data_IF_887732031875
#
_entry.id   IF_887732031875
#
_cell.length_a   1.000
_cell.length_b   1.000
_cell.length_c   1.000
_cell.angle_alpha   90.00
_cell.angle_beta   90.00
_cell.angle_gamma   90.00
#
_symmetry.space_group_name_H-M   'P 1'
#
loop_
_entity.id
_entity.type
_entity.pdbx_description
1 polymer ?
#
# COMPACT_ATOMS: atom_id res chain seq x y z
N UNK A 1 -2.92 4.23 6.89
CA UNK A 1 -2.07 4.35 5.50
C UNK A 1 -3.08 4.30 4.34
N UNK A 2 -2.58 4.23 3.67
CA UNK A 2 -3.74 4.40 2.62
C UNK A 2 -2.96 3.81 1.59
N UNK A 3 -3.13 2.56 0.86
CA UNK A 3 -2.00 1.96 -0.09
C UNK A 3 -3.28 1.00 -1.23
N UNK A 4 -2.22 0.39 -1.66
CA UNK A 4 -2.79 -0.13 -3.21
C UNK A 4 -2.87 -1.74 -2.79
N UNK A 5 -1.65 -2.40 -2.04
CA UNK A 5 -2.10 -3.40 -1.53
C UNK A 5 -3.09 -3.67 -0.61
N UNK A 6 -3.51 -5.15 -0.53
CA UNK A 6 -4.64 -5.40 0.25
C UNK A 6 -3.98 -5.31 1.56
N UNK A 7 -4.82 -4.66 2.72
CA UNK A 7 -4.49 -4.09 3.73
C UNK A 7 -5.38 -5.43 4.79
N UNK A 8 -5.21 -6.40 4.22
CA UNK A 8 -5.54 -7.77 5.35
C UNK A 8 -3.89 -8.45 5.03
N UNK A 9 -3.48 -8.09 4.22
CA UNK A 9 -2.17 -8.89 4.01
C UNK A 9 -1.31 -8.59 5.46
N UNK A 10 -1.13 -9.89 6.60
CA UNK A 10 -0.25 -9.19 7.85
C UNK A 10 0.90 -9.05 7.61
N UNK A 11 1.93 -9.68 6.02
CA UNK A 11 3.37 -9.40 6.35
C UNK A 11 3.25 -7.51 5.99
N UNK A 12 3.00 -6.99 4.79
CA UNK A 12 2.69 -5.54 4.48
C UNK A 12 2.47 -4.75 5.82
N UNK A 13 1.05 -5.26 6.74
CA UNK A 13 0.37 -4.53 7.50
C UNK A 13 1.65 -4.11 8.85
N UNK A 14 2.50 -6.05 9.03
CA UNK A 14 3.54 -5.42 9.77
C UNK A 14 4.49 -4.40 9.37
N UNK A 15 5.48 -4.95 7.97
CA UNK A 15 6.50 -3.68 7.18
C UNK A 15 5.86 -2.47 7.74
N UNK A 16 4.46 -2.03 7.68
CA UNK A 16 3.96 -0.78 7.54
C UNK A 16 3.92 -0.11 8.92
N UNK A 17 3.80 -0.93 9.88
CA UNK A 17 3.88 -0.41 11.22
C UNK A 17 5.16 -0.75 11.58
N UNK A 18 6.01 -1.59 11.22
CA UNK A 18 7.28 -0.87 11.74
C UNK A 18 7.93 -0.16 11.20
N UNK A 19 7.49 0.60 9.78
CA UNK A 19 8.10 1.68 9.51
C UNK A 19 7.61 2.84 9.83
N UNK A 20 6.55 2.76 10.58
CA UNK A 20 6.01 3.66 11.42
C UNK A 20 6.33 4.37 12.44
N UNK A 21 7.06 2.79 12.85
CA UNK A 21 7.92 3.13 14.39
C UNK A 21 9.00 3.59 14.28
N UNK A 22 9.72 3.92 13.04
CA UNK A 22 10.99 4.60 13.05
C UNK A 22 10.56 5.88 12.89
N UNK A 23 9.81 6.48 12.28
CA UNK A 23 9.80 7.60 12.40
C UNK A 23 8.63 8.60 13.38
N UNK A 24 8.15 8.14 14.25
CA UNK A 24 7.47 8.61 15.14
C UNK A 24 7.71 8.12 16.94
N UNK A 25 7.65 8.99 17.40
CA UNK A 25 7.97 8.50 18.93
C UNK A 25 7.28 7.48 19.70
N UNK A 26 7.60 6.62 20.31
CA UNK A 26 7.37 5.52 21.10
C UNK A 26 5.70 5.66 21.47
N UNK A 27 5.55 6.99 22.45
CA UNK A 27 4.69 7.54 22.99
C UNK A 27 3.05 7.86 21.82
N UNK A 28 3.43 8.41 20.72
CA UNK A 28 2.78 8.58 20.15
C UNK A 28 2.45 7.31 19.19
N UNK A 29 3.51 6.29 18.88
CA UNK A 29 2.55 5.05 18.45
C UNK A 29 1.92 4.52 19.16
N UNK A 30 2.10 4.25 20.48
CA UNK A 30 1.22 3.57 21.74
C UNK A 30 -0.14 4.30 21.80
N UNK A 31 -0.18 5.34 21.27
CA UNK A 31 -0.88 6.16 21.55
C UNK A 31 -2.06 6.23 19.96
N UNK A 32 -1.16 5.82 19.18
CA UNK A 32 -2.31 6.29 17.93
C UNK A 32 -2.95 5.49 17.78
N UNK A 33 -4.48 5.37 17.25
CA UNK A 33 -5.38 4.34 16.55
C UNK A 33 -4.99 3.99 14.89
N UNK A 34 -3.95 2.96 14.60
CA UNK A 34 -3.23 3.07 13.09
C UNK A 34 -4.41 1.88 12.19
N UNK A 35 -4.82 2.51 11.32
CA UNK A 35 -5.74 1.86 10.35
C UNK A 35 -5.04 1.70 9.07
N UNK A 36 -5.75 1.15 8.79
CA UNK A 36 -4.99 0.82 7.19
C UNK A 36 -6.12 0.25 5.94
N UNK A 37 -6.27 0.79 5.42
CA UNK A 37 -7.42 1.31 4.08
C UNK A 37 -6.68 1.17 2.54
N UNK A 38 -7.79 0.26 2.22
CA UNK A 38 -7.26 0.32 0.37
C UNK A 38 -7.59 1.33 -0.51
N UNK A 39 -6.77 2.16 -1.16
CA UNK A 39 -7.42 2.93 -2.19
C UNK A 39 -7.14 2.60 -3.79
N UNK A 40 -6.70 3.49 -4.54
CA UNK A 40 -6.86 3.57 -5.84
C UNK A 40 -5.67 4.05 -6.74
N UNK A 41 -5.20 3.62 -7.83
CA UNK A 41 -4.39 4.36 -8.11
C UNK A 41 -4.76 4.92 -10.00
N UNK A 42 -4.63 5.61 -10.30
CA UNK A 42 -4.82 6.23 -11.61
C UNK A 42 -3.36 6.96 -12.42
N UNK A 43 -2.55 5.88 -12.94
CA UNK A 43 -1.60 5.88 -13.89
C UNK A 43 -1.62 7.30 -15.11
N UNK A 44 -3.17 7.49 -15.18
CA UNK A 44 -2.90 8.78 -16.43
C UNK A 44 -2.87 10.07 -15.58
N UNK A 45 -2.93 10.47 -14.16
CA UNK A 45 -2.61 11.47 -13.02
C UNK A 45 -1.42 11.74 -12.48
N UNK A 46 -0.29 10.50 -12.81
CA UNK A 46 0.80 10.63 -12.61
C UNK A 46 2.04 10.97 -13.24
N UNK A 47 2.87 11.87 -12.68
CA UNK A 47 3.79 12.58 -13.40
C UNK A 47 5.02 11.96 -14.05
N UNK A 48 5.47 12.36 -14.48
CA UNK A 48 6.77 11.69 -15.64
C UNK A 48 7.77 10.86 -14.54
N UNK A 49 7.85 12.02 -13.56
CA UNK A 49 8.74 11.40 -12.29
C UNK A 49 8.38 10.04 -11.43
N UNK A 50 7.08 9.94 -11.54
CA UNK A 50 6.35 8.87 -10.57
C UNK A 50 6.38 7.75 -11.68
N UNK A 51 5.99 8.38 -12.91
CA UNK A 51 5.69 7.13 -13.84
C UNK A 51 7.21 6.27 -13.92
N UNK A 52 7.97 7.12 -14.59
CA UNK A 52 9.96 6.70 -14.25
C UNK A 52 9.66 5.68 -13.11
N UNK A 53 9.60 6.61 -11.87
CA UNK A 53 9.83 5.67 -10.62
C UNK A 53 9.27 4.28 -10.76
N UNK A 54 7.94 3.95 -10.73
CA UNK A 54 6.84 2.80 -10.92
C UNK A 54 7.42 1.94 -11.92
N UNK A 55 7.85 2.38 -13.16
CA UNK A 55 8.24 1.81 -14.36
C UNK A 55 10.04 0.75 -14.24
N UNK A 56 10.70 1.53 -13.24
CA UNK A 56 11.48 0.66 -12.44
C UNK A 56 11.77 -0.46 -11.51
N UNK A 57 10.39 0.46 -10.96
CA UNK A 57 10.06 -0.71 -9.86
C UNK A 57 9.28 -2.12 -11.10
N UNK A 58 8.16 -1.55 -11.41
CA UNK A 58 7.64 -2.71 -12.26
C UNK A 58 9.18 -3.83 -12.65
N UNK A 59 9.59 -3.38 -13.42
CA UNK A 59 10.69 -4.07 -14.31
C UNK A 59 11.33 -4.99 -13.37
N UNK A 60 11.72 -4.53 -12.02
CA UNK A 60 12.47 -5.16 -11.39
C UNK A 60 11.84 -6.27 -10.58
N UNK A 61 10.50 -6.22 -10.61
CA UNK A 61 10.06 -7.01 -9.64
C UNK A 61 9.17 -8.18 -10.86
N UNK A 62 9.01 -7.63 -11.76
CA UNK A 62 8.30 -8.74 -12.91
C UNK A 62 9.52 -9.94 -13.12
N UNK A 63 10.66 -9.47 -12.81
CA UNK A 63 12.07 -10.60 -13.56
C UNK A 63 12.13 -10.99 -12.45
N UNK A 64 11.50 -10.95 -11.29
CA UNK A 64 11.76 -12.15 -9.82
C UNK A 64 11.05 -13.64 -10.54
N UNK A 65 11.65 -14.69 -9.87
CA UNK A 65 11.08 -16.01 -9.91
C UNK A 65 9.56 -15.61 -9.25
N UNK A 66 8.24 -16.22 -9.29
CA UNK A 66 7.21 -16.21 -8.79
C UNK A 66 7.31 -16.48 -7.41
N UNK A 67 8.32 -17.57 -7.09
CA UNK A 67 8.46 -17.62 -5.63
C UNK A 67 8.83 -16.74 -4.72
N UNK A 68 9.72 -15.73 -5.83
CA UNK A 68 10.34 -14.66 -4.24
C UNK A 68 9.59 -13.25 -4.83
N UNK A 69 8.16 -13.29 -5.45
CA UNK A 69 7.67 -12.30 -5.63
C UNK A 69 6.49 -12.30 -4.16
N UNK A 70 6.52 -11.37 -3.58
CA UNK A 70 5.54 -10.99 -2.58
C UNK A 70 4.34 -10.51 -2.95
N UNK A 71 3.02 -10.87 -2.08
CA UNK A 71 1.73 -10.25 -2.14
C UNK A 71 1.91 -8.68 -3.32
N UNK A 72 2.41 -7.87 -2.70
CA UNK A 72 2.55 -6.27 -2.96
C UNK A 72 2.79 -6.26 -3.99
N UNK A 73 4.48 -7.24 -4.46
CA UNK A 73 4.87 -6.94 -6.40
C UNK A 73 4.37 -7.64 -7.11
N UNK A 74 3.20 -9.31 -6.51
CA UNK A 74 1.98 -9.58 -7.49
C UNK A 74 1.25 -8.05 -7.72
N UNK A 75 0.44 -7.57 -6.45
CA UNK A 75 -0.95 -6.41 -6.90
C UNK A 75 -0.16 -5.69 -7.82
N UNK A 76 1.11 -5.01 -7.87
CA UNK A 76 1.34 -3.90 -8.77
C UNK A 76 1.50 -4.73 -10.06
N UNK A 77 2.52 -5.72 -10.31
CA UNK A 77 2.49 -6.42 -11.44
C UNK A 77 0.74 -6.53 -12.51
N UNK A 78 -0.09 -6.51 -11.75
CA UNK A 78 -0.92 -7.33 -12.11
C UNK A 78 -1.81 -5.70 -12.55
N UNK A 79 -1.86 -4.68 -11.27
CA UNK A 79 -2.32 -3.49 -11.89
C UNK A 79 -1.23 -2.18 -12.08
N UNK A 80 -0.06 -2.64 -13.11
CA UNK A 80 1.01 -1.75 -13.33
C UNK A 80 0.24 -0.43 -15.32
N UNK A 81 0.42 0.41 -14.91
CA UNK A 81 -0.50 1.26 -15.94
C UNK A 81 -1.66 0.82 -16.46
N UNK A 82 -2.51 0.36 -15.10
CA UNK A 82 -3.91 0.57 -15.04
C UNK A 82 -4.65 1.60 -13.93
N UNK A 83 -5.62 2.04 -14.81
CA UNK A 83 -6.45 3.16 -13.53
C UNK A 83 -7.27 1.81 -12.86
N UNK A 84 -7.19 1.73 -11.53
CA UNK A 84 -7.53 0.46 -10.44
C UNK A 84 -8.25 1.51 -9.46
N UNK A 85 -9.56 0.68 -9.08
CA UNK A 85 -9.99 1.45 -7.61
C UNK A 85 -10.82 0.51 -6.58
N UNK A 86 -9.91 0.56 -5.65
CA UNK A 86 -10.31 -0.68 -4.85
C UNK A 86 -11.23 0.11 -3.32
N UNK A 87 -11.71 1.51 -3.46
CA UNK A 87 -11.72 2.16 -2.03
C UNK A 87 -12.95 1.93 -1.88
N UNK A 88 -13.20 1.09 -0.81
CA UNK A 88 -14.65 0.49 -0.15
C UNK A 88 -14.81 1.74 1.46
N UNK A 89 -15.99 2.81 1.19
CA UNK A 89 -16.05 3.14 2.08
C UNK A 89 -16.86 2.38 3.60
N UNK A 90 -17.59 1.26 3.20
CA UNK A 90 -17.85 0.43 4.47
C UNK A 90 -16.52 0.28 5.19
N UNK A 91 -15.25 -0.19 5.18
CA UNK A 91 -14.21 0.26 5.80
C UNK A 91 -14.04 1.47 6.73
N UNK A 92 -14.40 2.55 6.23
CA UNK A 92 -14.53 3.47 7.43
C UNK A 92 -15.23 3.22 8.77
N UNK A 93 -16.44 2.55 8.55
CA UNK A 93 -17.35 2.11 9.92
C UNK A 93 -16.25 2.08 11.05
N UNK A 94 -15.10 0.97 10.25
CA UNK A 94 -13.77 0.69 11.97
C UNK A 94 -13.51 2.04 12.33
N UNK A 95 -13.56 3.43 11.70
CA UNK A 95 -12.42 4.41 12.12
C UNK A 95 -13.73 5.60 12.80
N UNK A 96 -14.80 5.15 12.20
CA UNK A 96 -16.11 6.22 12.38
C UNK A 96 -16.91 5.94 14.28
N UNK A 97 -16.33 3.97 13.97
CA UNK A 97 -16.99 3.67 15.58
C UNK A 97 -16.23 3.68 16.50
N UNK A 98 -14.75 4.63 16.14
CA UNK A 98 -13.26 5.02 17.51
C UNK A 98 -13.44 6.32 17.87
N UNK A 99 -14.31 7.18 17.19
CA UNK A 99 -15.02 8.36 17.46
C UNK A 99 -15.91 8.54 18.34
#
# INVERSE_FOLDING_TARGET
TVGLSDPMDEVNKNNIRNNIKKQISKEIFEKAKIFHLRGGIDYSKLNFKHKTMMKLLYNAVKNLPKEKQTAEDRAMIETYNQKVNFVDFSSLDKIINEI
#
